data_IF_030459144910
#
_entry.id   IF_030459144910
#
_cell.length_a   1.000
_cell.length_b   1.000
_cell.length_c   1.000
_cell.angle_alpha   90.00
_cell.angle_beta   90.00
_cell.angle_gamma   90.00
#
_symmetry.space_group_name_H-M   'P 1'
#
loop_
_entity.id
_entity.type
_entity.pdbx_description
1 polymer ?
#
# COMPACT_ATOMS: atom_id res chain seq x y z
N UNK A 1 -33.95 51.22 -29.95
CA UNK A 1 -34.19 50.06 -28.64
C UNK A 1 -33.11 49.46 -28.18
N UNK A 2 -33.42 49.39 -26.86
CA UNK A 2 -31.95 48.41 -26.01
C UNK A 2 -31.05 47.25 -27.01
N UNK A 3 -31.99 46.74 -28.23
CA UNK A 3 -31.72 45.84 -29.28
C UNK A 3 -31.22 46.59 -29.90
N UNK A 4 -31.39 47.66 -30.54
CA UNK A 4 -30.43 48.37 -31.72
C UNK A 4 -29.39 48.74 -31.42
N UNK A 5 -29.50 49.29 -30.25
CA UNK A 5 -28.33 50.08 -29.24
C UNK A 5 -27.19 49.11 -29.41
N UNK A 6 -27.39 47.78 -29.16
CA UNK A 6 -26.88 46.48 -28.69
C UNK A 6 -26.53 45.87 -30.03
N UNK A 7 -27.40 46.04 -30.73
CA UNK A 7 -26.98 45.52 -32.49
C UNK A 7 -25.86 46.51 -33.40
N UNK A 8 -25.95 47.91 -32.41
CA UNK A 8 -24.97 48.73 -33.17
C UNK A 8 -23.41 49.08 -32.76
N UNK A 9 -23.86 48.45 -31.08
CA UNK A 9 -22.68 48.07 -30.12
C UNK A 9 -21.43 47.04 -30.56
N UNK A 10 -22.48 46.16 -30.40
CA UNK A 10 -21.69 44.55 -30.51
C UNK A 10 -21.97 43.80 -32.43
N UNK A 11 -22.90 44.56 -32.87
CA UNK A 11 -22.52 43.81 -34.82
C UNK A 11 -23.39 42.58 -34.72
N UNK A 12 -22.61 41.78 -34.85
CA UNK A 12 -22.66 40.27 -35.34
C UNK A 12 -22.73 39.41 -34.13
N UNK A 13 -22.40 39.96 -33.02
CA UNK A 13 -22.39 38.89 -31.86
C UNK A 13 -23.50 39.50 -31.19
N UNK A 14 -24.06 40.61 -31.52
CA UNK A 14 -25.76 41.22 -30.90
C UNK A 14 -26.68 39.77 -30.19
N UNK A 15 -27.27 40.09 -28.83
CA UNK A 15 -28.28 38.65 -28.73
C UNK A 15 -28.92 39.24 -29.49
N UNK A 16 -29.74 37.91 -29.98
CA UNK A 16 -31.15 38.38 -30.98
C UNK A 16 -32.14 38.85 -29.77
N UNK A 17 -33.18 39.35 -30.63
CA UNK A 17 -34.04 40.56 -29.82
C UNK A 17 -34.85 39.84 -29.02
N UNK A 18 -35.37 38.71 -29.29
CA UNK A 18 -36.54 37.33 -27.78
C UNK A 18 -35.40 37.15 -26.51
N UNK A 19 -33.93 37.19 -26.79
CA UNK A 19 -32.89 36.86 -25.45
C UNK A 19 -32.75 38.69 -24.48
N UNK A 20 -33.12 39.75 -25.87
CA UNK A 20 -32.87 40.71 -25.00
C UNK A 20 -34.33 40.82 -24.37
N UNK A 21 -35.60 41.11 -24.94
CA UNK A 21 -36.61 41.39 -24.15
C UNK A 21 -36.77 40.08 -22.86
N UNK A 22 -36.42 38.96 -22.95
CA UNK A 22 -36.51 38.18 -21.88
C UNK A 22 -35.57 39.02 -20.81
N UNK A 23 -34.46 39.39 -20.92
CA UNK A 23 -33.90 39.89 -19.94
C UNK A 23 -34.41 41.05 -19.73
N UNK A 24 -34.91 41.88 -20.59
CA UNK A 24 -35.10 43.25 -19.92
C UNK A 24 -36.62 43.00 -18.92
N UNK A 25 -37.30 42.06 -19.14
CA UNK A 25 -38.20 41.23 -18.76
C UNK A 25 -38.32 41.21 -17.38
N UNK A 26 -36.80 40.66 -17.06
CA UNK A 26 -36.20 39.85 -15.66
C UNK A 26 -35.75 41.20 -14.51
N UNK A 27 -35.11 42.15 -16.00
CA UNK A 27 -34.59 43.03 -15.18
C UNK A 27 -35.55 44.36 -14.11
N UNK A 28 -36.99 44.25 -15.44
CA UNK A 28 -38.00 45.09 -14.77
C UNK A 28 -38.80 44.19 -13.46
N UNK A 29 -38.23 42.43 -13.37
CA UNK A 29 -39.14 42.23 -12.35
C UNK A 29 -38.31 42.13 -11.38
N UNK A 30 -36.77 42.41 -11.03
CA UNK A 30 -36.13 42.91 -9.77
C UNK A 30 -35.24 41.93 -9.83
N UNK A 31 -34.83 40.94 -10.73
CA UNK A 31 -33.70 39.96 -11.16
C UNK A 31 -32.35 40.90 -11.19
N UNK A 32 -32.01 40.66 -10.25
CA UNK A 32 -30.18 41.37 -10.50
C UNK A 32 -29.07 40.61 -10.85
N UNK A 33 -29.63 39.13 -10.90
CA UNK A 33 -28.26 38.06 -10.84
C UNK A 33 -28.27 37.91 -12.42
N UNK A 34 -26.80 37.99 -12.75
CA UNK A 34 -26.64 37.63 -14.20
C UNK A 34 -25.88 36.14 -14.42
N UNK A 35 -26.07 35.44 -13.56
CA UNK A 35 -25.53 34.09 -13.87
C UNK A 35 -26.76 33.18 -14.26
N UNK A 36 -26.55 32.23 -14.75
CA UNK A 36 -27.40 31.06 -15.39
C UNK A 36 -27.82 30.58 -14.21
N UNK A 37 -29.10 30.24 -14.16
CA UNK A 37 -29.76 29.71 -12.80
C UNK A 37 -29.53 27.99 -13.29
N UNK A 38 -29.49 26.87 -12.04
CA UNK A 38 -29.42 26.10 -12.39
C UNK A 38 -29.97 25.26 -13.60
N UNK A 39 -28.96 24.68 -14.53
CA UNK A 39 -29.81 24.08 -15.44
C UNK A 39 -30.10 22.98 -15.35
N UNK A 40 -31.32 22.33 -15.33
CA UNK A 40 -31.75 20.85 -15.48
C UNK A 40 -30.50 20.20 -16.40
N UNK A 41 -29.91 19.56 -16.09
CA UNK A 41 -29.37 18.83 -16.75
C UNK A 41 -29.73 16.93 -16.50
N UNK A 42 -29.49 16.00 -17.24
CA UNK A 42 -29.59 14.70 -17.12
C UNK A 42 -29.51 14.42 -15.63
N UNK A 43 -30.67 14.09 -15.45
CA UNK A 43 -31.12 13.43 -14.03
C UNK A 43 -30.21 12.40 -13.29
N UNK A 44 -29.45 12.88 -12.12
CA UNK A 44 -28.16 12.07 -11.95
C UNK A 44 -28.99 11.20 -11.39
N UNK A 45 -29.28 10.11 -11.30
CA UNK A 45 -30.21 8.73 -10.90
C UNK A 45 -29.93 8.97 -9.28
N UNK A 46 -31.20 9.42 -8.50
CA UNK A 46 -31.12 9.66 -7.46
C UNK A 46 -30.37 9.26 -6.61
N UNK A 47 -29.30 9.92 -6.02
CA UNK A 47 -29.11 9.79 -4.85
C UNK A 47 -29.85 9.78 -3.96
N UNK A 48 -30.70 8.82 -3.84
CA UNK A 48 -31.56 8.26 -2.62
C UNK A 48 -30.60 8.02 -1.24
N UNK A 49 -30.67 8.48 -0.06
CA UNK A 49 -30.25 8.08 0.99
C UNK A 49 -30.54 6.34 1.71
N UNK A 50 -31.80 6.19 0.71
CA UNK A 50 -31.78 4.42 0.55
C UNK A 50 -30.64 3.80 -0.47
N UNK A 51 -29.98 4.36 -1.38
CA UNK A 51 -29.54 3.82 -2.61
C UNK A 51 -27.94 3.81 -1.97
N UNK A 52 -27.63 5.12 -1.12
CA UNK A 52 -26.44 5.36 -0.24
C UNK A 52 -26.56 4.10 0.90
N UNK A 53 -27.35 4.29 1.52
CA UNK A 53 -27.12 2.80 2.88
C UNK A 53 -27.51 1.81 2.20
N UNK A 54 -28.26 1.59 0.93
CA UNK A 54 -27.62 0.08 0.60
C UNK A 54 -26.14 -0.07 0.40
N UNK A 55 -25.75 0.47 -0.54
CA UNK A 55 -23.94 0.90 -0.63
C UNK A 55 -23.53 0.20 0.18
N UNK A 56 -23.28 1.14 1.32
CA UNK A 56 -22.39 1.34 2.25
C UNK A 56 -23.17 -0.15 3.36
N UNK A 57 -24.14 -0.45 3.77
CA UNK A 57 -24.50 -1.50 4.14
C UNK A 57 -23.70 -3.34 3.62
N UNK A 58 -23.82 -3.18 2.49
CA UNK A 58 -22.69 -3.91 1.34
C UNK A 58 -21.29 -4.01 1.78
N UNK A 59 -21.06 -3.30 1.84
CA UNK A 59 -19.24 -2.35 2.05
C UNK A 59 -19.13 -2.77 3.92
N UNK A 60 -19.92 -2.30 4.55
CA UNK A 60 -19.58 -2.41 5.76
C UNK A 60 -20.04 -3.86 6.24
N UNK A 61 -20.50 -5.11 5.60
CA UNK A 61 -20.65 -6.82 5.70
C UNK A 61 -19.89 -7.09 5.29
N UNK A 62 -19.17 -6.90 3.76
CA UNK A 62 -17.59 -7.09 3.11
C UNK A 62 -16.87 -6.16 2.57
N UNK A 63 -15.80 -5.68 3.35
CA UNK A 63 -15.43 -4.42 2.52
C UNK A 63 -14.29 -4.92 1.48
N UNK A 64 -14.41 -6.21 1.36
CA UNK A 64 -13.99 -6.89 0.14
C UNK A 64 -14.54 -6.79 -1.48
N UNK A 65 -15.99 -6.84 -0.83
CA UNK A 65 -16.57 -7.04 -2.07
C UNK A 65 -16.27 -6.25 -3.49
N UNK A 66 -16.42 -6.72 -4.69
CA UNK A 66 -16.33 -6.55 -5.91
C UNK A 66 -17.65 -5.37 -6.23
N UNK A 67 -17.11 -4.96 -7.51
CA UNK A 67 -18.27 -3.85 -7.86
C UNK A 67 -19.73 -4.92 -8.66
N UNK A 68 -19.60 -5.83 -9.19
CA UNK A 68 -20.23 -7.22 -9.66
C UNK A 68 -20.93 -7.05 -8.77
N UNK A 69 -20.92 -7.90 -7.19
CA UNK A 69 -21.62 -8.08 -6.04
C UNK A 69 -21.97 -6.82 -5.87
N UNK A 70 -21.72 -5.79 -5.19
CA UNK A 70 -22.25 -4.76 -5.18
C UNK A 70 -23.64 -4.30 -6.21
N UNK A 71 -23.43 -4.54 -7.04
CA UNK A 71 -24.07 -4.10 -8.73
C UNK A 71 -25.54 -5.49 -8.19
N UNK A 72 -25.12 -6.60 -7.91
CA UNK A 72 -25.85 -7.70 -7.81
C UNK A 72 -26.65 -7.84 -6.80
N UNK A 73 -26.66 -7.24 -5.72
CA UNK A 73 -27.06 -6.93 -4.17
C UNK A 73 -27.75 -5.46 -4.34
N UNK A 74 -27.71 -4.56 -5.08
CA UNK A 74 -28.18 -3.43 -4.63
C UNK A 74 -29.18 -3.27 -6.30
N UNK A 75 -28.95 -3.67 -7.26
CA UNK A 75 -29.28 -3.07 -8.77
C UNK A 75 -28.87 -2.59 -8.95
N UNK A 76 -27.77 -1.60 -8.71
CA UNK A 76 -27.39 -0.02 -9.35
C UNK A 76 -26.83 -0.60 -10.57
N UNK A 77 -26.25 0.43 -11.17
CA UNK A 77 -25.42 0.67 -12.34
C UNK A 77 -23.60 0.95 -11.35
N UNK A 78 -22.86 0.29 -12.29
CA UNK A 78 -21.82 0.69 -11.99
C UNK A 78 -21.15 1.72 -11.65
N UNK A 79 -22.08 3.13 -12.41
CA UNK A 79 -21.21 4.12 -12.36
C UNK A 79 -22.00 5.36 -11.15
N UNK A 80 -23.35 4.35 -10.95
CA UNK A 80 -23.89 5.15 -9.64
C UNK A 80 -22.82 4.38 -8.43
N UNK A 81 -22.59 3.09 -8.48
CA UNK A 81 -21.74 3.15 -7.20
C UNK A 81 -20.42 3.60 -7.16
N UNK A 82 -19.96 3.42 -8.08
CA UNK A 82 -18.48 4.21 -7.91
C UNK A 82 -18.75 6.31 -7.56
N UNK A 83 -19.70 6.57 -7.88
CA UNK A 83 -19.99 8.04 -7.53
C UNK A 83 -20.53 7.96 -6.23
N UNK A 84 -21.36 7.33 -5.53
CA UNK A 84 -21.60 7.22 -4.06
C UNK A 84 -20.48 6.50 -3.77
N UNK A 85 -19.43 5.36 -3.59
CA UNK A 85 -18.59 5.31 -2.91
C UNK A 85 -17.37 6.73 -3.10
N UNK A 86 -17.17 7.59 -4.05
CA UNK A 86 -16.35 8.54 -4.09
C UNK A 86 -16.63 9.66 -3.59
N UNK A 87 -18.38 9.98 -3.55
CA UNK A 87 -18.39 11.51 -3.56
C UNK A 87 -19.38 11.73 -2.66
N UNK A 88 -20.35 10.09 -1.97
CA UNK A 88 -21.23 10.35 -0.80
C UNK A 88 -20.10 9.26 0.52
N UNK A 89 -19.81 8.81 0.30
CA UNK A 89 -19.13 8.30 1.39
C UNK A 89 -17.63 8.25 1.47
N UNK A 90 -17.52 9.02 0.56
CA UNK A 90 -15.37 9.68 0.94
C UNK A 90 -15.02 8.11 0.81
N UNK A 91 -15.26 7.11 0.30
CA UNK A 91 -14.44 6.05 0.43
C UNK A 91 -13.28 5.91 -1.05
N UNK A 92 -12.36 4.78 -0.74
CA UNK A 92 -11.01 4.55 -1.78
C UNK A 92 -10.55 3.44 -1.66
N UNK A 93 -10.58 2.26 -2.86
CA UNK A 93 -10.39 1.20 -2.97
C UNK A 93 -8.95 1.21 -2.79
N UNK A 94 -8.97 0.31 -1.98
CA UNK A 94 -7.18 0.32 -1.25
C UNK A 94 -7.02 -1.54 -1.11
N UNK A 95 -5.06 -1.61 -1.74
CA UNK A 95 -5.36 -3.46 -2.26
C UNK A 95 -4.99 -3.52 -0.92
N UNK A 96 -5.16 -5.00 -0.72
CA UNK A 96 -5.09 -5.68 0.48
C UNK A 96 -3.07 -5.55 0.92
N UNK A 97 -2.98 -5.75 1.92
CA UNK A 97 -0.95 -6.09 2.20
C UNK A 97 -0.96 -7.38 2.94
N UNK A 98 -0.08 -7.68 2.25
CA UNK A 98 -0.24 -9.68 3.21
C UNK A 98 0.89 -9.29 4.18
N UNK A 99 0.05 -10.44 5.13
CA UNK A 99 0.90 -9.59 6.44
C UNK A 99 1.49 -11.53 6.51
N UNK A 100 3.05 -11.57 7.13
CA UNK A 100 3.61 -12.98 6.70
C UNK A 100 2.53 -13.76 7.60
N UNK A 101 1.96 -13.67 9.05
CA UNK A 101 1.24 -14.15 10.29
C UNK A 101 0.21 -13.57 10.73
N UNK A 102 -0.67 -14.64 10.86
CA UNK A 102 -1.65 -14.27 11.72
C UNK A 102 -1.61 -14.36 13.10
N UNK A 103 -0.88 -13.43 14.19
CA UNK A 103 -0.28 -13.51 15.38
C UNK A 103 -1.67 -13.50 16.29
N UNK A 104 -1.48 -14.74 17.21
CA UNK A 104 -2.15 -14.94 18.20
C UNK A 104 -1.61 -13.60 19.29
N UNK A 105 -3.06 -13.83 20.39
CA UNK A 105 -2.89 -12.75 20.98
C UNK A 105 -1.59 -13.10 22.70
N UNK A 106 -0.94 -14.47 22.39
CA UNK A 106 0.08 -14.17 23.22
C UNK A 106 1.41 -13.38 22.81
N UNK A 107 1.66 -14.04 21.66
CA UNK A 107 2.37 -13.34 20.55
C UNK A 107 2.41 -11.86 20.54
N UNK A 108 1.36 -11.54 20.39
CA UNK A 108 0.71 -10.02 20.59
C UNK A 108 1.17 -9.51 21.83
N UNK A 109 1.44 -10.05 23.08
CA UNK A 109 1.90 -9.82 24.59
C UNK A 109 3.21 -9.50 24.71
N UNK A 110 3.89 -11.08 23.95
CA UNK A 110 5.24 -10.75 24.24
C UNK A 110 5.99 -9.89 23.09
N UNK A 111 5.04 -9.72 22.12
CA UNK A 111 5.92 -8.66 21.11
C UNK A 111 6.26 -7.40 21.26
N UNK A 112 4.46 -6.82 22.68
CA UNK A 112 4.52 -5.65 23.24
C UNK A 112 5.46 -5.70 24.56
N UNK A 113 5.43 -6.46 24.86
CA UNK A 113 6.70 -6.79 26.12
C UNK A 113 7.75 -6.41 26.05
N UNK A 114 8.59 -7.26 25.13
CA UNK A 114 9.63 -7.14 24.20
C UNK A 114 9.77 -5.42 23.61
N UNK A 115 8.82 -5.03 23.02
CA UNK A 115 9.05 -3.71 22.20
C UNK A 115 9.10 -2.66 23.28
N UNK A 116 8.58 -2.89 24.46
CA UNK A 116 8.69 -1.84 25.68
C UNK A 116 9.91 -1.91 26.57
N UNK A 117 10.44 -3.18 26.86
CA UNK A 117 11.76 -3.37 27.11
C UNK A 117 13.09 -2.89 26.40
N UNK A 118 13.16 -3.01 25.22
CA UNK A 118 13.82 -2.35 23.85
C UNK A 118 13.74 -0.76 24.12
N UNK A 119 12.45 -0.42 24.01
CA UNK A 119 12.38 1.07 24.08
C UNK A 119 12.80 1.81 25.35
N UNK A 120 12.43 1.10 26.56
CA UNK A 120 13.39 1.86 27.73
C UNK A 120 14.62 1.68 28.01
N UNK A 121 15.83 0.78 27.11
CA UNK A 121 16.92 0.58 26.79
C UNK A 121 17.55 1.92 25.88
N UNK A 122 16.55 2.47 25.22
CA UNK A 122 16.96 3.09 24.22
C UNK A 122 16.86 4.75 25.27
N UNK A 123 15.56 4.62 25.82
CA UNK A 123 15.63 6.15 26.61
C UNK A 123 16.89 6.52 27.85
N UNK A 124 17.21 5.52 28.27
CA UNK A 124 17.83 5.21 29.75
C UNK A 124 19.26 5.40 28.74
N UNK A 125 19.83 5.40 27.50
CA UNK A 125 20.50 5.37 26.66
C UNK A 125 21.77 4.35 27.11
N UNK A 126 21.28 3.05 27.62
CA UNK A 126 21.67 1.52 28.11
C UNK A 126 22.34 1.08 26.54
N UNK A 127 21.31 1.35 25.59
CA UNK A 127 21.45 0.84 23.93
C UNK A 127 21.73 2.11 22.76
N UNK A 128 22.35 1.94 21.99
CA UNK A 128 22.88 3.10 21.21
C UNK A 128 21.91 2.35 19.78
N UNK A 129 21.88 2.86 18.82
CA UNK A 129 21.22 1.99 17.39
C UNK A 129 22.69 1.33 16.61
N UNK A 130 23.87 2.54 17.15
CA UNK A 130 24.91 2.07 16.37
C UNK A 130 25.43 1.34 16.88
N UNK A 131 25.48 0.43 17.94
CA UNK A 131 25.58 -0.32 19.17
C UNK A 131 25.32 -1.89 18.56
N UNK A 132 23.87 -1.33 17.63
CA UNK A 132 23.56 -2.81 17.49
C UNK A 132 23.58 -3.34 16.29
N UNK A 133 24.20 -4.81 16.17
CA UNK A 133 24.29 -5.46 14.91
C UNK A 133 23.14 -6.49 14.70
N UNK A 134 22.25 -6.38 13.65
CA UNK A 134 21.50 -7.00 13.14
C UNK A 134 21.94 -8.41 12.09
N UNK A 135 20.83 -9.38 11.71
CA UNK A 135 21.20 -10.06 10.35
C UNK A 135 19.93 -10.66 10.52
N UNK A 136 19.95 -11.52 9.09
CA UNK A 136 19.02 -12.87 8.87
C UNK A 136 19.54 -13.31 7.94
N UNK A 137 18.94 -14.21 7.66
CA UNK A 137 19.02 -15.54 6.08
C UNK A 137 18.23 -15.07 5.74
N UNK A 138 18.61 -14.60 3.48
CA UNK A 138 17.90 -14.57 2.87
C UNK A 138 18.31 -15.62 1.88
N UNK A 139 17.51 -15.99 0.81
CA UNK A 139 17.95 -16.97 -0.26
C UNK A 139 17.95 -16.25 -1.54
N UNK A 140 18.89 -16.11 -2.15
CA UNK A 140 19.32 -15.43 -3.40
C UNK A 140 18.67 -15.90 -4.38
N UNK A 141 17.90 -15.65 -6.07
CA UNK A 141 18.34 -16.51 -6.75
C UNK A 141 19.13 -15.58 -7.52
N UNK A 142 20.13 -16.27 -8.54
CA UNK A 142 20.80 -15.95 -9.87
C UNK A 142 20.10 -15.19 -10.71
N UNK A 143 19.00 -15.78 -11.02
CA UNK A 143 18.00 -14.94 -12.44
C UNK A 143 16.79 -14.19 -11.48
N UNK A 144 16.50 -13.01 -12.12
CA UNK A 144 15.90 -12.06 -11.27
C UNK A 144 14.47 -11.75 -12.20
N UNK A 145 13.66 -12.23 -11.97
CA UNK A 145 12.61 -12.30 -12.52
C UNK A 145 11.74 -11.07 -12.12
N UNK A 146 11.15 -10.09 -12.77
CA UNK A 146 10.42 -8.51 -11.89
C UNK A 146 8.97 -9.30 -11.91
N UNK A 147 8.82 -8.32 -11.37
CA UNK A 147 6.84 -8.40 -11.59
C UNK A 147 6.46 -8.31 -12.47
N UNK A 148 4.82 -8.80 -12.43
CA UNK A 148 4.00 -9.39 -13.79
C UNK A 148 3.96 -7.59 -14.35
N UNK A 149 3.50 -6.75 -13.92
CA UNK A 149 3.32 -5.44 -14.40
C UNK A 149 4.33 -4.53 -14.77
N UNK A 150 5.38 -4.55 -14.05
CA UNK A 150 6.86 -4.25 -14.35
C UNK A 150 7.54 -5.07 -15.88
N UNK A 151 6.93 -6.01 -16.11
CA UNK A 151 7.35 -6.67 -17.28
C UNK A 151 6.76 -7.20 -18.24
N UNK A 152 5.47 -5.62 -18.60
CA UNK A 152 4.28 -5.59 -19.08
C UNK A 152 5.47 -5.42 -20.82
N UNK A 153 4.80 -5.90 -21.62
CA UNK A 153 5.65 -5.61 -22.97
C UNK A 153 4.35 -4.92 -23.89
N UNK A 154 4.81 -3.63 -24.66
CA UNK A 154 4.26 -3.33 -25.73
C UNK A 154 4.57 -4.06 -27.06
N UNK A 155 3.08 -5.03 -27.74
CA UNK A 155 3.11 -5.87 -28.62
C UNK A 155 2.82 -4.78 -29.84
N UNK A 156 2.84 -5.03 -30.97
CA UNK A 156 1.92 -4.60 -32.47
C UNK A 156 1.44 -5.98 -32.57
N UNK A 157 0.16 -4.78 -33.38
CA UNK A 157 -1.21 -5.89 -33.59
C UNK A 157 -1.16 -7.49 -33.87
N UNK A 158 0.20 -7.71 -34.79
CA UNK A 158 0.21 -9.03 -35.06
C UNK A 158 0.87 -9.66 -34.70
N UNK A 159 1.97 -9.26 -33.39
CA UNK A 159 3.08 -10.23 -32.73
C UNK A 159 2.42 -10.93 -31.67
N UNK A 160 3.16 -11.72 -31.23
CA UNK A 160 3.24 -12.62 -30.59
C UNK A 160 3.83 -12.49 -29.11
N UNK A 161 3.17 -12.39 -28.38
CA UNK A 161 3.67 -12.19 -26.67
C UNK A 161 4.92 -13.11 -26.66
N UNK A 162 6.16 -12.52 -25.96
CA UNK A 162 7.29 -13.04 -25.95
C UNK A 162 6.86 -13.83 -24.17
N UNK A 163 6.83 -15.02 -23.88
CA UNK A 163 6.86 -15.51 -22.75
C UNK A 163 7.73 -15.59 -21.92
N UNK A 164 7.78 -14.94 -21.00
CA UNK A 164 8.60 -15.12 -19.72
C UNK A 164 8.27 -16.33 -18.58
N UNK A 165 9.82 -17.13 -18.47
CA UNK A 165 9.54 -18.42 -18.30
C UNK A 165 9.08 -18.32 -16.45
N UNK A 166 8.28 -18.92 -16.12
CA UNK A 166 8.47 -18.65 -14.48
C UNK A 166 9.18 -19.72 -13.93
N UNK A 167 9.58 -18.87 -12.52
CA UNK A 167 10.57 -19.27 -11.74
C UNK A 167 10.75 -21.03 -11.70
N UNK A 168 11.19 -21.81 -11.70
CA UNK A 168 11.01 -23.38 -10.94
C UNK A 168 10.77 -23.18 -9.48
N UNK A 169 10.04 -24.27 -8.49
CA UNK A 169 10.27 -24.05 -7.33
C UNK A 169 11.65 -24.47 -7.14
N UNK A 170 12.28 -25.38 -7.83
CA UNK A 170 13.63 -26.21 -7.20
C UNK A 170 14.83 -25.31 -7.74
N UNK A 171 14.69 -24.10 -8.99
CA UNK A 171 15.58 -23.39 -8.74
C UNK A 171 16.33 -23.17 -8.34
N UNK A 172 18.16 -23.66 -8.39
CA UNK A 172 19.18 -23.48 -7.62
C UNK A 172 19.07 -21.77 -6.89
N UNK A 173 18.90 -21.85 -5.49
CA UNK A 173 19.54 -20.38 -4.99
C UNK A 173 20.63 -20.45 -3.85
N UNK A 174 21.11 -19.45 -3.86
CA UNK A 174 22.04 -19.23 -2.90
C UNK A 174 21.20 -18.74 -1.45
N UNK A 175 21.49 -19.46 -0.04
CA UNK A 175 21.16 -18.90 1.24
C UNK A 175 22.69 -17.73 1.76
N UNK A 176 22.50 -16.51 2.05
CA UNK A 176 23.22 -15.78 2.41
C UNK A 176 22.71 -15.41 4.12
N UNK A 177 23.78 -15.41 4.97
CA UNK A 177 23.69 -15.04 5.91
C UNK A 177 24.11 -13.65 5.93
N UNK A 178 23.38 -12.69 6.46
CA UNK A 178 23.83 -11.03 6.33
C UNK A 178 23.44 -10.25 7.71
N UNK A 179 24.82 -9.89 7.90
CA UNK A 179 24.76 -8.63 9.14
C UNK A 179 25.07 -7.48 8.98
N UNK A 180 24.56 -6.89 9.34
CA UNK A 180 24.23 -4.93 9.55
C UNK A 180 24.51 -4.10 11.02
N UNK A 181 25.07 -3.07 10.93
CA UNK A 181 25.26 -2.48 12.01
C UNK A 181 24.63 -0.79 11.63
N UNK A 182 24.55 0.12 11.95
CA UNK A 182 23.86 1.56 11.10
C UNK A 182 24.98 1.85 9.89
N UNK A 183 25.83 1.38 10.40
CA UNK A 183 27.09 1.97 9.62
C UNK A 183 27.08 1.12 8.11
N UNK A 184 26.91 0.48 7.75
CA UNK A 184 26.96 -0.72 7.09
C UNK A 184 27.20 -2.02 7.62
N UNK A 185 27.26 -3.06 6.32
CA UNK A 185 27.22 -4.65 6.41
C UNK A 185 28.53 -5.23 7.38
N UNK A 186 28.18 -5.74 7.95
CA UNK A 186 29.00 -6.84 9.39
C UNK A 186 30.40 -7.72 8.76
N UNK A 187 28.89 -8.31 8.49
CA UNK A 187 28.89 -10.03 7.42
C UNK A 187 28.31 -9.98 6.59
N UNK A 188 28.64 -11.14 5.61
CA UNK A 188 28.04 -11.37 4.38
C UNK A 188 28.63 -13.07 4.64
N UNK A 189 27.96 -14.11 4.53
CA UNK A 189 28.01 -15.05 4.37
C UNK A 189 27.45 -16.09 3.49
N UNK A 190 28.12 -16.14 2.46
CA UNK A 190 27.11 -17.90 1.15
C UNK A 190 27.51 -18.89 2.29
N UNK A 191 26.00 -19.32 2.09
CA UNK A 191 25.92 -21.60 1.90
C UNK A 191 25.98 -21.91 1.22
N UNK A 192 27.17 -22.73 1.21
CA UNK A 192 26.89 -23.99 0.12
C UNK A 192 25.85 -24.35 -0.03
N UNK A 193 26.17 -25.13 -1.60
CA UNK A 193 24.93 -25.80 -2.42
C UNK A 193 24.60 -26.74 -1.51
N UNK A 194 23.27 -27.39 -1.07
CA UNK A 194 23.34 -28.69 0.13
C UNK A 194 23.16 -28.31 1.05
N UNK A 195 23.80 -27.57 1.62
CA UNK A 195 23.74 -27.01 3.23
C UNK A 195 22.79 -26.42 3.84
N UNK A 196 21.59 -26.97 4.59
CA UNK A 196 20.44 -26.28 5.82
C UNK A 196 21.60 -26.17 6.53
N UNK A 197 20.78 -24.85 7.14
CA UNK A 197 21.33 -24.42 8.68
C UNK A 197 21.31 -25.38 9.52
N UNK A 198 20.56 -25.93 9.65
CA UNK A 198 20.62 -27.18 10.73
C UNK A 198 21.71 -27.65 11.02
N UNK A 199 22.56 -28.42 9.69
CA UNK A 199 24.06 -29.15 9.98
C UNK A 199 24.73 -27.98 9.81
N UNK A 200 24.84 -26.75 10.48
CA UNK A 200 26.02 -25.91 10.54
C UNK A 200 27.08 -25.28 11.53
N UNK A 201 26.78 -26.26 12.52
CA UNK A 201 27.13 -26.13 13.48
C UNK A 201 28.20 -25.23 13.95
N UNK A 202 29.64 -25.99 12.67
CA UNK A 202 30.87 -25.36 13.09
C UNK A 202 31.17 -23.76 11.89
N UNK A 203 30.73 -23.64 11.05
CA UNK A 203 30.28 -22.12 10.02
C UNK A 203 29.91 -21.20 11.24
N UNK A 204 28.80 -21.48 11.68
CA UNK A 204 27.79 -20.70 12.61
C UNK A 204 28.72 -20.61 13.68
N UNK A 205 29.32 -21.36 14.39
CA UNK A 205 30.14 -20.85 15.30
C UNK A 205 31.41 -20.26 15.44
N UNK A 206 31.91 -19.94 13.62
CA UNK A 206 33.34 -19.23 13.41
C UNK A 206 32.16 -17.96 13.27
N UNK A 207 31.00 -17.35 12.81
CA UNK A 207 30.21 -16.70 12.47
C UNK A 207 30.02 -15.47 13.87
N UNK A 208 29.52 -16.48 14.80
CA UNK A 208 29.15 -16.20 15.97
C UNK A 208 30.36 -15.70 16.82
N UNK A 209 31.71 -15.94 16.40
CA UNK A 209 32.85 -15.72 17.29
C UNK A 209 33.47 -13.99 16.59
N UNK A 210 33.16 -14.13 15.22
CA UNK A 210 33.75 -12.77 14.70
C UNK A 210 32.39 -11.77 15.15
N UNK A 211 31.03 -11.61 14.67
CA UNK A 211 30.40 -11.16 15.84
C UNK A 211 30.24 -10.81 17.21
N UNK A 212 30.80 -11.98 18.20
CA UNK A 212 30.84 -11.42 19.50
C UNK A 212 32.21 -10.98 19.50
N UNK A 213 33.66 -10.81 18.82
CA UNK A 213 34.45 -10.29 19.02
C UNK A 213 34.24 -8.46 18.19
N UNK A 214 33.22 -8.11 17.64
CA UNK A 214 32.52 -6.60 17.49
C UNK A 214 32.22 -6.23 18.98
N UNK A 215 31.96 -6.19 20.39
CA UNK A 215 31.48 -5.98 21.38
C UNK A 215 30.20 -5.35 21.50
N UNK A 216 29.00 -5.83 20.81
CA UNK A 216 27.76 -5.30 20.27
C UNK A 216 26.37 -5.88 21.02
N UNK A 217 25.75 -5.15 20.84
CA UNK A 217 24.42 -5.96 20.97
C UNK A 217 24.06 -6.50 20.00
N UNK A 218 23.64 -7.99 19.99
CA UNK A 218 23.58 -8.80 18.85
C UNK A 218 21.52 -8.69 18.72
N UNK A 219 20.82 -8.19 18.22
CA UNK A 219 19.35 -8.41 18.19
C UNK A 219 19.05 -8.19 17.15
N UNK A 220 18.33 -10.03 17.06
CA UNK A 220 17.86 -10.57 16.25
C UNK A 220 16.56 -10.24 16.12
N UNK A 221 16.25 -9.29 15.39
CA UNK A 221 15.25 -8.38 15.20
C UNK A 221 13.97 -9.05 14.20
N UNK A 222 14.10 -10.88 14.21
CA UNK A 222 12.91 -10.97 12.77
C UNK A 222 12.45 -12.35 12.99
N UNK A 223 12.96 -13.39 13.85
CA UNK A 223 12.50 -15.05 13.52
C UNK A 223 12.43 -15.40 15.14
N UNK A 224 11.30 -16.18 15.23
CA UNK A 224 11.07 -16.85 16.44
C UNK A 224 11.38 -18.87 15.30
N UNK A 225 12.32 -18.38 14.63
CA UNK A 225 13.51 -19.54 13.96
C UNK A 225 13.38 -20.87 15.25
N UNK A 226 13.01 -21.98 15.54
CA UNK A 226 13.47 -22.93 16.54
C UNK A 226 14.69 -23.47 16.41
N UNK A 227 15.79 -22.34 15.53
CA UNK A 227 16.94 -23.01 15.28
C UNK A 227 17.38 -22.47 16.84
N UNK A 228 18.72 -23.50 17.20
CA UNK A 228 19.34 -23.08 18.68
C UNK A 228 20.36 -22.11 18.53
N UNK A 229 20.37 -20.97 17.64
CA UNK A 229 20.26 -19.97 17.58
C UNK A 229 19.41 -18.47 18.08
N UNK A 230 18.26 -19.05 18.24
CA UNK A 230 17.50 -18.33 18.68
C UNK A 230 17.13 -18.34 20.34
N UNK A 231 17.67 -19.27 20.90
CA UNK A 231 17.65 -20.13 22.12
C UNK A 231 18.95 -19.41 22.70
N UNK A 232 20.53 -19.24 21.56
CA UNK A 232 21.20 -18.64 22.52
C UNK A 232 21.67 -17.32 22.52
N UNK A 233 20.97 -16.57 21.62
CA UNK A 233 21.23 -15.33 21.51
C UNK A 233 20.21 -14.51 22.66
N UNK A 234 18.89 -15.53 23.12
CA UNK A 234 17.90 -14.60 24.05
C UNK A 234 19.10 -15.05 25.19
N UNK A 235 20.31 -16.01 25.41
CA UNK A 235 20.76 -16.25 26.92
C UNK A 235 21.95 -15.46 26.74
N UNK A 236 22.66 -14.70 25.34
CA UNK A 236 23.41 -13.56 25.88
C UNK A 236 23.17 -12.21 26.19
N UNK A 237 21.81 -12.40 26.22
CA UNK A 237 21.12 -10.61 26.37
C UNK A 237 20.59 -10.82 27.56
N UNK A 238 21.21 -11.83 28.21
CA UNK A 238 21.07 -11.59 29.90
C UNK A 238 22.27 -11.99 30.94
N UNK A 239 23.60 -12.17 29.62
CA UNK A 239 24.70 -12.30 30.57
C UNK A 239 25.84 -11.66 30.67
N UNK A 240 25.59 -10.46 30.07
CA UNK A 240 26.67 -9.29 30.04
C UNK A 240 26.28 -7.88 29.89
N UNK A 241 25.91 -7.90 31.61
CA UNK A 241 26.37 -6.72 32.33
C UNK A 241 26.55 -7.07 33.78
#
# INVERSE_FOLDING_TARGET
TIHEELATTVGPYAPLYPTVARWAKHFHEGKEDINDEPRSGRPIFEFTDANIELVRQVISNDPHSSYDDIITETSLSHGIIEQVNHHCLKMKKVRFRWVPHQLNDEQKRERFRLCRENLAKFRDGSWRLCDIITGDETSIYPGQIRHKSTNASWIGGDESLIPIVRRSRFEPKTLFSIFFKSNGPVLINAVDKGNTIIGLNLKYDQTLTRLEAQKCCILNMFTLKSSKIAQRIKIQSLSQI
#
